data_IF_892065626384
#
_entry.id   IF_892065626384
#
_cell.length_a   1.000
_cell.length_b   1.000
_cell.length_c   1.000
_cell.angle_alpha   90.00
_cell.angle_beta   90.00
_cell.angle_gamma   90.00
#
_symmetry.space_group_name_H-M   'P 1'
#
loop_
_entity.id
_entity.type
_entity.pdbx_description
1 polymer ?
#
# COMPACT_ATOMS: atom_id res chain seq x y z
N UNK A 1 -1.09 -19.65 2.45
CA UNK A 1 -1.75 -18.56 2.94
C UNK A 1 -1.87 -17.84 0.98
N UNK A 2 -2.67 -16.80 1.29
CA UNK A 2 -3.37 -16.31 -0.70
C UNK A 2 -1.92 -15.74 -0.87
N UNK A 3 -1.71 -15.47 -1.87
CA UNK A 3 -0.30 -14.46 -1.99
C UNK A 3 -0.83 -13.29 -3.68
N UNK A 4 -0.65 -12.19 -2.91
CA UNK A 4 -1.24 -11.03 -3.50
C UNK A 4 -0.22 -10.37 -4.82
N UNK A 5 -0.55 -9.92 -6.15
CA UNK A 5 -0.05 -9.75 -6.89
C UNK A 5 -0.13 -8.09 -7.19
N UNK A 6 0.71 -7.44 -7.63
CA UNK A 6 0.32 -5.88 -7.93
C UNK A 6 1.61 -5.89 -9.29
N UNK A 7 0.75 -5.51 -10.35
CA UNK A 7 1.51 -5.28 -11.27
C UNK A 7 1.69 -4.21 -12.10
N UNK A 8 2.66 -3.92 -12.68
CA UNK A 8 2.49 -2.04 -13.30
C UNK A 8 3.16 -2.03 -14.49
N UNK A 9 2.59 -1.38 -15.25
CA UNK A 9 3.06 -0.95 -16.85
C UNK A 9 3.45 0.12 -17.13
N UNK A 10 4.20 0.76 -17.62
CA UNK A 10 4.86 2.01 -17.98
C UNK A 10 5.02 2.28 -19.23
N UNK A 11 4.48 3.61 -19.78
CA UNK A 11 4.83 3.73 -20.98
C UNK A 11 6.50 4.28 -21.21
N UNK A 12 6.99 4.57 -21.77
CA UNK A 12 7.93 4.94 -22.52
C UNK A 12 8.37 6.55 -21.71
N UNK A 13 7.02 7.12 -22.13
CA UNK A 13 7.00 8.85 -21.97
C UNK A 13 6.64 8.97 -20.25
N UNK A 14 5.88 8.15 -19.50
CA UNK A 14 5.95 8.44 -18.03
C UNK A 14 7.06 7.51 -17.41
N UNK A 15 7.80 6.65 -17.76
CA UNK A 15 9.22 6.30 -17.83
C UNK A 15 9.99 8.07 -17.75
N UNK A 16 9.76 8.23 -18.72
CA UNK A 16 10.79 9.36 -18.47
C UNK A 16 10.33 10.25 -17.67
N UNK A 17 8.84 11.01 -17.74
CA UNK A 17 8.62 11.76 -16.89
C UNK A 17 8.92 11.53 -15.52
N UNK A 18 8.79 10.58 -14.81
CA UNK A 18 8.92 10.26 -13.84
C UNK A 18 10.65 10.00 -12.84
N UNK A 19 11.48 9.85 -14.42
CA UNK A 19 13.10 9.57 -14.27
C UNK A 19 13.54 11.64 -14.21
N UNK A 20 12.94 12.33 -14.98
CA UNK A 20 13.69 13.82 -14.70
C UNK A 20 12.88 14.25 -13.60
N UNK A 21 11.78 13.81 -12.93
CA UNK A 21 10.85 14.19 -11.88
C UNK A 21 11.73 13.46 -10.35
N UNK A 22 12.42 12.69 -10.87
CA UNK A 22 13.35 12.11 -9.78
C UNK A 22 12.49 11.15 -9.11
N UNK A 23 11.24 10.87 -9.22
CA UNK A 23 9.94 10.14 -8.74
C UNK A 23 10.15 8.59 -8.83
N UNK A 24 9.67 8.46 -7.90
CA UNK A 24 9.77 6.36 -7.48
C UNK A 24 8.17 6.24 -7.03
N UNK A 25 7.74 4.74 -7.37
CA UNK A 25 6.34 4.44 -7.21
C UNK A 25 6.79 4.35 -5.05
N UNK A 26 5.60 4.65 -5.18
CA UNK A 26 5.35 4.94 -3.47
C UNK A 26 3.84 3.80 -3.46
N UNK A 27 4.00 2.85 -2.17
CA UNK A 27 2.69 1.99 -2.14
C UNK A 27 2.64 2.14 -0.58
N UNK A 28 1.00 2.44 -0.27
CA UNK A 28 0.84 2.69 1.46
C UNK A 28 0.13 1.57 1.96
N UNK A 29 -0.27 0.75 3.41
CA UNK A 29 -1.09 -0.34 3.30
C UNK A 29 -1.65 0.47 4.28
N UNK A 30 -3.44 0.30 3.81
CA UNK A 30 -4.73 0.69 4.92
C UNK A 30 -4.19 -0.23 6.39
N UNK A 31 -4.47 0.33 7.31
CA UNK A 31 -5.07 -0.38 8.65
C UNK A 31 -5.92 0.06 9.36
N UNK A 32 -6.26 -0.51 10.09
CA UNK A 32 -7.55 -0.17 10.85
C UNK A 32 -8.46 0.50 10.61
N UNK A 33 -8.87 0.53 9.06
CA UNK A 33 -9.50 1.64 8.38
C UNK A 33 -9.36 2.54 7.73
N UNK A 34 -8.23 2.75 7.85
CA UNK A 34 -7.09 4.52 7.60
C UNK A 34 -6.22 3.92 6.50
N UNK A 35 -5.92 4.76 5.79
CA UNK A 35 -4.62 4.94 4.71
C UNK A 35 -3.52 5.06 5.83
N UNK A 36 -2.06 3.97 5.46
CA UNK A 36 -1.36 3.94 6.67
C UNK A 36 -0.22 5.17 6.60
N UNK A 37 0.42 5.22 7.93
CA UNK A 37 0.82 6.43 7.60
C UNK A 37 2.67 6.41 7.60
N UNK A 38 3.31 5.11 6.80
CA UNK A 38 4.15 4.27 6.98
C UNK A 38 4.15 3.89 5.17
N UNK A 39 5.45 4.66 4.37
CA UNK A 39 5.68 3.94 3.07
C UNK A 39 6.40 2.82 3.34
N UNK A 40 5.45 1.64 2.90
CA UNK A 40 5.47 0.63 2.86
C UNK A 40 6.60 -0.27 2.02
N UNK A 41 6.21 0.10 0.88
CA UNK A 41 6.85 -0.57 -0.75
C UNK A 41 7.21 0.73 -1.65
N UNK A 42 8.58 1.25 -1.66
CA UNK A 42 9.13 2.16 -2.64
C UNK A 42 10.18 1.97 -4.02
N UNK A 43 10.06 1.49 -4.54
CA UNK A 43 11.10 1.87 -5.84
C UNK A 43 10.85 2.38 -7.60
N UNK A 44 12.40 2.44 -8.24
CA UNK A 44 12.34 3.18 -8.98
C UNK A 44 11.60 2.09 -10.47
N UNK A 45 10.52 2.50 -11.38
CA UNK A 45 10.02 1.76 -11.95
C UNK A 45 10.64 1.55 -13.08
N UNK A 46 10.39 -0.15 -13.72
CA UNK A 46 11.02 -0.04 -15.28
C UNK A 46 9.48 -0.21 -15.71
N UNK A 47 9.79 -0.99 -17.46
CA UNK A 47 8.53 -0.70 -18.24
C UNK A 47 7.50 -1.80 -17.64
N UNK A 48 8.03 -2.78 -16.69
CA UNK A 48 7.42 -3.57 -16.68
C UNK A 48 7.69 -3.96 -15.18
N UNK A 49 6.85 -4.03 -13.90
CA UNK A 49 6.93 -4.24 -12.61
C UNK A 49 5.65 -4.97 -11.51
N UNK A 50 6.75 -6.07 -10.82
CA UNK A 50 5.83 -7.20 -10.20
C UNK A 50 5.82 -6.88 -8.71
N UNK A 51 5.13 -6.29 -7.97
CA UNK A 51 5.45 -6.67 -6.50
C UNK A 51 4.52 -7.16 -5.89
N UNK A 52 4.60 -8.85 -4.82
CA UNK A 52 3.68 -9.58 -4.90
C UNK A 52 4.33 -9.52 -3.23
N UNK A 53 3.16 -9.98 -2.56
CA UNK A 53 3.19 -9.92 -0.95
C UNK A 53 2.41 -11.13 -0.50
N UNK A 54 2.26 -11.64 0.90
CA UNK A 54 1.09 -12.81 1.41
C UNK A 54 0.79 -11.86 2.62
N UNK A 55 -0.39 -11.91 3.13
CA UNK A 55 -1.05 -11.58 4.59
C UNK A 55 -0.12 -12.32 5.26
N UNK A 56 0.99 -12.17 5.87
CA UNK A 56 2.04 -12.62 7.25
C UNK A 56 2.38 -11.07 7.60
N UNK A 57 2.41 -11.26 8.78
CA UNK A 57 2.79 -9.70 9.34
C UNK A 57 3.99 -10.10 10.46
N UNK A 58 4.36 -9.27 10.65
CA UNK A 58 5.38 -8.76 12.00
C UNK A 58 4.98 -7.80 13.00
N UNK A 59 5.56 -7.86 14.12
CA UNK A 59 5.33 -6.57 15.02
C UNK A 59 6.80 -6.16 14.97
N UNK A 60 6.86 -4.63 15.45
CA UNK A 60 7.90 -3.89 15.86
C UNK A 60 7.52 -2.85 16.71
N UNK A 61 9.14 -2.63 17.30
CA UNK A 61 9.01 -1.36 18.52
C UNK A 61 9.83 -0.41 17.97
N UNK A 62 9.80 0.90 18.08
CA UNK A 62 10.97 2.07 17.67
C UNK A 62 10.80 3.10 18.83
N UNK A 63 11.99 3.79 19.02
CA UNK A 63 12.00 5.34 19.39
C UNK A 63 11.64 6.02 18.48
N UNK A 64 11.49 6.15 17.19
CA UNK A 64 11.29 7.15 16.38
C UNK A 64 10.40 7.84 16.23
N UNK A 65 10.18 9.27 16.31
CA UNK A 65 9.02 10.29 16.68
C UNK A 65 8.44 9.88 15.79
N UNK A 66 6.88 9.78 15.58
CA UNK A 66 6.15 9.88 14.15
C UNK A 66 5.98 11.57 13.71
N UNK A 67 6.62 11.83 12.89
CA UNK A 67 6.99 13.07 12.40
C UNK A 67 7.02 12.70 10.61
N UNK A 68 6.65 13.54 9.83
CA UNK A 68 6.82 13.51 8.53
C UNK A 68 8.09 13.61 7.85
N UNK A 69 8.58 12.55 7.37
CA UNK A 69 9.98 12.01 6.82
C UNK A 69 10.95 11.48 7.64
N UNK A 70 10.05 11.07 9.00
CA UNK A 70 11.19 10.27 9.85
C UNK A 70 10.86 8.57 9.33
N UNK A 71 12.07 8.37 8.81
CA UNK A 71 12.37 6.92 9.11
C UNK A 71 12.43 5.67 10.02
N UNK A 72 11.54 5.08 10.60
CA UNK A 72 11.46 4.05 11.51
C UNK A 72 13.06 3.53 11.09
N UNK A 73 13.01 3.27 12.42
CA UNK A 73 14.35 2.24 12.82
C UNK A 73 13.76 1.92 14.26
N UNK A 74 13.91 -0.10 13.91
CA UNK A 74 13.52 -0.88 14.81
C UNK A 74 14.56 -1.26 15.69
N UNK A 75 13.85 -0.99 17.00
CA UNK A 75 14.88 -1.59 17.94
C UNK A 75 14.32 -3.23 18.66
N UNK A 76 13.41 -3.52 18.13
CA UNK A 76 13.01 -5.06 18.34
C UNK A 76 11.79 -5.12 17.14
N UNK A 77 11.96 -6.90 16.55
CA UNK A 77 10.72 -7.15 16.35
C UNK A 77 10.53 -8.63 16.39
N UNK A 78 9.24 -9.03 16.08
CA UNK A 78 8.65 -10.41 16.24
C UNK A 78 8.06 -10.44 14.45
N UNK A 79 9.28 -11.66 13.91
CA UNK A 79 9.18 -11.37 12.18
C UNK A 79 7.57 -12.48 11.66
N UNK A 80 7.14 -13.00 12.51
CA UNK A 80 5.80 -13.47 11.95
C UNK A 80 4.92 -14.15 13.44
N UNK A 81 4.25 -12.68 13.88
CA UNK A 81 3.08 -12.90 14.55
C UNK A 81 1.81 -13.44 14.44
N UNK A 82 1.33 -13.99 15.24
CA UNK A 82 -0.30 -14.67 15.15
C UNK A 82 -1.15 -13.88 15.31
N UNK A 83 -2.24 -14.00 14.12
CA UNK A 83 -3.38 -12.75 14.58
C UNK A 83 -4.16 -13.84 15.74
N UNK A 84 -4.83 -12.72 16.36
CA UNK A 84 -5.89 -12.80 17.51
C UNK A 84 -5.03 -12.65 19.00
N UNK A 85 -3.43 -12.53 19.01
CA UNK A 85 -3.04 -12.73 20.15
C UNK A 85 -2.08 -10.79 20.25
N UNK A 86 -1.93 -10.99 21.42
CA UNK A 86 -1.01 -9.76 21.81
C UNK A 86 0.37 -10.34 22.64
N UNK A 87 1.42 -9.09 21.94
CA UNK A 87 2.71 -9.47 22.54
C UNK A 87 3.21 -8.81 23.31
N UNK A 88 3.48 -8.36 24.35
CA UNK A 88 4.18 -7.56 25.67
C UNK A 88 5.11 -7.42 25.10
N UNK A 89 5.75 -6.16 24.68
CA UNK A 89 7.18 -5.27 24.78
C UNK A 89 7.71 -5.42 26.49
N UNK A 90 8.62 -6.11 27.00
CA UNK A 90 8.80 -5.79 28.21
C UNK A 90 10.14 -4.94 28.37
N UNK A 91 10.23 -4.12 29.69
CA UNK A 91 11.39 -3.72 30.29
C UNK A 91 12.53 -3.87 29.78
N UNK A 92 13.18 -5.17 29.18
CA UNK A 92 14.48 -5.79 28.68
C UNK A 92 14.59 -4.97 27.08
N UNK A 93 13.62 -4.52 26.78
CA UNK A 93 13.67 -4.05 25.13
C UNK A 93 13.34 -5.49 24.53
N UNK A 94 12.81 -6.61 24.85
CA UNK A 94 12.19 -7.12 23.78
C UNK A 94 10.95 -7.67 23.59
N UNK A 95 10.42 -8.36 22.62
CA UNK A 95 9.06 -9.16 22.52
C UNK A 95 8.84 -10.46 23.17
N UNK A 96 7.85 -10.43 24.08
CA UNK A 96 7.78 -12.11 25.07
C UNK A 96 7.15 -12.74 23.85
N UNK A 97 6.79 -13.79 24.75
CA UNK A 97 5.97 -14.92 24.00
C UNK A 97 4.29 -14.44 23.64
N UNK A 98 3.58 -14.54 23.12
CA UNK A 98 2.06 -14.05 22.97
C UNK A 98 1.33 -13.76 24.58
N UNK A 99 0.82 -13.22 25.09
CA UNK A 99 0.30 -13.38 26.23
C UNK A 99 -1.20 -14.39 26.33
N UNK A 100 -2.10 -14.52 27.10
CA UNK A 100 -3.48 -15.07 27.24
C UNK A 100 -4.66 -14.01 27.03
N UNK A 101 -4.15 -12.97 26.24
CA UNK A 101 -4.96 -11.87 25.77
C UNK A 101 -5.47 -12.07 24.18
N UNK A 102 -6.69 -12.84 24.20
CA UNK A 102 -6.98 -12.79 23.15
C UNK A 102 -7.91 -11.23 22.57
N UNK A 103 -7.65 -11.21 21.19
CA UNK A 103 -7.81 -10.24 20.34
C UNK A 103 -8.29 -10.33 19.09
N UNK A 104 -8.38 -9.08 18.49
CA UNK A 104 -9.08 -9.78 17.04
C UNK A 104 -8.37 -9.73 15.99
N UNK A 105 -7.11 -8.96 15.90
CA UNK A 105 -5.85 -8.57 14.94
C UNK A 105 -4.80 -8.75 15.78
N UNK A 106 -3.96 -8.11 15.46
CA UNK A 106 -2.35 -7.97 15.84
C UNK A 106 -2.14 -7.00 16.95
N UNK A 107 -1.60 -7.76 18.47
CA UNK A 107 -1.63 -6.30 19.23
C UNK A 107 -0.42 -6.72 20.26
N UNK A 108 -0.20 -5.17 20.76
CA UNK A 108 1.13 -5.45 21.85
C UNK A 108 0.33 -4.53 22.62
N UNK A 109 1.52 -4.65 24.30
CA UNK A 109 1.15 -4.02 24.80
C UNK A 109 2.97 -3.29 25.93
N UNK A 110 2.89 -1.97 25.66
CA UNK A 110 4.04 -1.55 26.06
C UNK A 110 4.60 -1.60 27.48
N UNK A 111 5.45 -2.22 27.97
CA UNK A 111 5.84 -2.54 28.99
C UNK A 111 6.98 -2.24 29.28
N UNK A 112 7.59 -1.35 28.64
CA UNK A 112 8.99 -1.08 28.22
C UNK A 112 9.63 -0.10 29.67
N UNK A 113 8.60 1.16 29.83
CA UNK A 113 9.11 1.64 30.93
C UNK A 113 8.48 3.47 29.96
N UNK A 114 9.00 3.65 28.80
CA UNK A 114 8.67 4.78 27.92
C UNK A 114 7.64 4.35 27.01
N UNK A 115 7.43 5.61 26.71
CA UNK A 115 6.21 5.48 25.78
C UNK A 115 7.36 5.27 24.08
N UNK A 116 6.71 4.50 22.92
CA UNK A 116 7.27 3.88 22.18
C UNK A 116 6.90 3.89 20.88
N UNK A 117 7.12 3.99 19.76
CA UNK A 117 6.21 3.58 18.34
C UNK A 117 6.45 2.46 17.92
N UNK A 118 4.56 1.88 17.45
CA UNK A 118 4.83 0.07 17.54
C UNK A 118 3.73 0.42 16.27
N UNK A 119 4.38 -0.66 15.51
CA UNK A 119 3.24 -0.96 13.92
C UNK A 119 3.60 -2.52 13.84
N UNK A 120 3.22 -2.60 12.47
CA UNK A 120 3.49 -3.98 11.39
C UNK A 120 4.57 -4.21 10.75
N UNK A 121 4.66 -5.03 10.44
CA UNK A 121 5.66 -5.05 9.23
C UNK A 121 5.32 -6.68 8.17
N UNK A 122 5.51 -5.93 6.89
CA UNK A 122 5.20 -6.74 6.00
C UNK A 122 6.33 -7.24 4.93
N UNK A 123 6.62 -7.94 4.38
CA UNK A 123 7.28 -9.19 3.32
C UNK A 123 6.68 -8.58 2.15
N UNK A 124 7.25 -8.11 1.20
CA UNK A 124 6.88 -8.52 -0.20
C UNK A 124 8.08 -8.83 -1.15
N UNK A 125 8.22 -8.84 -1.93
CA UNK A 125 9.11 -8.65 -3.57
C UNK A 125 8.66 -8.01 -4.48
N UNK A 126 9.55 -6.77 -5.02
CA UNK A 126 9.55 -6.17 -6.11
C UNK A 126 10.76 -6.72 -6.89
N UNK A 127 9.98 -6.81 -8.27
CA UNK A 127 10.86 -8.00 -9.27
C UNK A 127 11.70 -8.85 -8.91
N UNK A 128 11.28 -9.42 -7.85
CA UNK A 128 11.92 -11.01 -7.28
C UNK A 128 13.00 -10.54 -6.04
N UNK A 129 13.31 -9.17 -5.99
CA UNK A 129 13.46 -8.49 -5.02
C UNK A 129 12.81 -8.76 -3.34
N UNK A 130 13.39 -9.38 -2.03
CA UNK A 130 12.73 -9.43 -1.54
C UNK A 130 13.16 -7.68 -0.68
N UNK A 131 11.43 -7.33 -0.26
CA UNK A 131 11.51 -5.98 0.49
C UNK A 131 10.89 -6.04 1.89
N UNK A 132 11.53 -6.21 3.46
CA UNK A 132 10.88 -5.99 4.21
C UNK A 132 10.23 -4.61 4.89
N UNK A 133 9.02 -3.73 4.96
CA UNK A 133 8.89 -2.53 5.62
C UNK A 133 7.79 -2.77 6.43
N UNK A 134 8.02 -1.80 7.23
CA UNK A 134 6.93 -1.27 8.11
C UNK A 134 5.34 -1.00 7.13
N UNK A 135 4.07 -1.06 7.86
CA UNK A 135 2.87 -0.68 7.11
C UNK A 135 2.32 0.70 7.64
N UNK A 136 2.35 0.27 9.36
CA UNK A 136 2.10 1.58 10.39
C UNK A 136 2.85 2.17 11.12
N UNK A 137 2.71 3.58 11.66
CA UNK A 137 3.03 3.39 13.20
C UNK A 137 2.27 4.49 14.18
N UNK A 138 2.19 3.49 15.52
CA UNK A 138 1.55 4.11 16.09
C UNK A 138 1.87 4.46 17.59
N UNK A 139 2.13 5.77 18.21
CA UNK A 139 2.55 5.55 19.86
C UNK A 139 1.58 5.12 20.61
N UNK A 140 2.39 4.40 21.80
CA UNK A 140 1.84 3.08 22.70
C UNK A 140 2.32 4.08 24.11
N UNK A 141 2.08 4.68 25.25
CA UNK A 141 2.49 5.24 26.02
C UNK A 141 2.56 3.64 26.81
N UNK A 142 3.51 4.02 28.13
CA UNK A 142 3.48 2.67 28.85
C UNK A 142 2.36 1.96 29.55
N UNK A 143 2.52 0.84 29.80
CA UNK A 143 1.44 -0.12 30.13
C UNK A 143 -0.07 0.16 29.39
N UNK A 144 -0.03 0.68 28.31
CA UNK A 144 -0.68 0.78 26.74
C UNK A 144 -1.02 -0.51 26.29
N UNK A 145 -1.65 -0.45 25.64
CA UNK A 145 -1.94 -1.73 24.37
C UNK A 145 -2.28 -0.60 23.09
N UNK A 146 -2.00 -1.53 22.03
CA UNK A 146 -2.61 -1.09 20.39
C UNK A 146 -2.94 -2.37 19.91
N UNK A 147 -3.69 -2.12 18.90
CA UNK A 147 -4.14 -2.69 18.02
C UNK A 147 -4.25 -2.91 16.43
N UNK A 148 -3.84 -3.61 15.99
CA UNK A 148 -3.29 -3.47 14.34
C UNK A 148 -4.42 -4.22 13.57
N UNK A 149 -5.37 -3.71 12.72
CA UNK A 149 -6.03 -4.40 11.82
C UNK A 149 -5.91 -4.21 10.47
N UNK A 150 -4.77 -4.86 9.93
CA UNK A 150 -4.53 -4.68 7.84
C UNK A 150 -5.33 -5.17 7.15
N UNK A 151 -5.55 -4.32 6.56
CA UNK A 151 -6.29 -4.50 5.06
C UNK A 151 -5.44 -4.41 3.87
N UNK A 152 -6.04 -5.58 2.88
CA UNK A 152 -5.61 -5.66 1.60
C UNK A 152 -6.22 -4.24 0.98
N UNK A 153 -6.05 -3.30 1.31
CA UNK A 153 -6.29 -1.92 0.76
C UNK A 153 -4.99 -1.23 0.40
N UNK A 154 -4.32 -1.15 -0.92
CA UNK A 154 -3.24 -0.37 -1.08
C UNK A 154 -3.36 1.10 -1.39
N UNK A 155 -2.84 2.40 -1.09
CA UNK A 155 -2.85 3.58 -1.93
C UNK A 155 -1.67 3.43 -2.79
N UNK A 156 -1.44 3.85 -3.89
CA UNK A 156 -0.62 3.74 -4.81
C UNK A 156 -0.33 5.15 -5.23
N UNK A 157 0.95 5.62 -5.79
CA UNK A 157 1.53 7.11 -5.77
C UNK A 157 2.43 6.98 -6.20
N UNK A 158 3.20 8.44 -6.94
CA UNK A 158 4.83 8.65 -7.12
C UNK A 158 4.78 9.97 -6.46
N UNK A 159 6.08 9.48 -5.73
CA UNK A 159 6.95 10.28 -4.62
C UNK A 159 8.36 10.49 -4.92
N UNK A 160 9.20 11.82 -4.98
CA UNK A 160 10.50 11.78 -4.42
C UNK A 160 11.11 11.66 -3.49
N UNK A 161 10.14 12.36 -2.48
CA UNK A 161 11.60 12.40 -1.05
C UNK A 161 11.76 11.60 -0.41
N UNK A 162 10.84 10.25 -0.04
CA UNK A 162 11.07 9.53 1.07
C UNK A 162 11.28 8.04 0.51
N UNK A 163 11.68 7.17 1.20
CA UNK A 163 11.83 5.74 1.16
C UNK A 163 11.26 4.89 1.84
N UNK A 164 10.84 3.28 2.04
CA UNK A 164 10.72 2.36 2.41
C UNK A 164 10.88 2.63 3.97
N UNK A 165 9.76 2.75 5.02
CA UNK A 165 9.87 2.99 6.22
C UNK A 165 9.83 4.35 6.88
N UNK A 166 9.65 5.26 6.03
CA UNK A 166 9.24 6.30 6.29
C UNK A 166 8.01 6.93 6.93
N UNK A 167 7.69 7.86 7.79
CA UNK A 167 6.70 8.25 7.91
C UNK A 167 5.90 9.53 7.07
N UNK A 168 4.79 9.58 6.74
CA UNK A 168 4.47 10.57 5.75
C UNK A 168 2.94 10.93 6.90
N UNK A 169 2.86 12.10 6.29
CA UNK A 169 1.76 12.91 6.88
C UNK A 169 0.52 12.94 6.10
N UNK A 170 0.51 13.06 5.08
CA UNK A 170 -0.04 13.04 4.35
C UNK A 170 0.19 12.38 2.58
N UNK A 171 -0.75 12.14 1.46
CA UNK A 171 0.23 11.78 0.47
C UNK A 171 -0.19 13.33 -0.18
N UNK A 172 0.35 14.14 -0.87
CA UNK A 172 0.12 15.25 -1.71
C UNK A 172 -0.37 15.22 -2.99
N UNK A 173 0.18 13.97 -3.72
CA UNK A 173 -0.40 13.73 -4.82
C UNK A 173 -1.89 12.85 -4.73
N UNK A 174 -2.25 12.63 -6.49
CA UNK A 174 -3.40 11.95 -6.28
C UNK A 174 -3.36 10.09 -6.17
N UNK A 175 -3.53 9.85 -5.14
CA UNK A 175 -3.63 8.34 -5.04
C UNK A 175 -4.39 7.50 -6.03
N UNK A 176 -3.76 6.44 -6.44
CA UNK A 176 -4.82 5.17 -6.98
C UNK A 176 -4.94 4.11 -5.27
N UNK A 177 -6.16 4.24 -5.06
CA UNK A 177 -6.36 3.31 -3.68
C UNK A 177 -6.99 1.83 -4.74
N UNK A 178 -6.87 0.25 -4.47
CA UNK A 178 -6.48 -0.34 -4.96
C UNK A 178 -7.26 -1.33 -3.39
N UNK A 179 -8.44 -1.75 -3.62
CA UNK A 179 -8.61 -2.88 -2.54
C UNK A 179 -8.74 -4.34 -3.23
N UNK A 180 -8.20 -5.29 -2.56
CA UNK A 180 -8.40 -6.78 -3.00
C UNK A 180 -9.89 -7.13 -1.88
N UNK A 181 -10.38 -7.68 -2.83
CA UNK A 181 -11.93 -8.19 -2.38
C UNK A 181 -11.49 -9.61 -2.76
N UNK A 182 -12.10 -10.17 -3.71
CA UNK A 182 -11.81 -11.41 -4.14
C UNK A 182 -10.75 -11.89 -5.20
N UNK A 183 -10.63 -10.49 -5.86
CA UNK A 183 -8.95 -10.88 -6.69
C UNK A 183 -7.72 -10.85 -6.02
N UNK A 184 -7.02 -11.78 -6.41
CA UNK A 184 -5.77 -11.85 -5.63
C UNK A 184 -4.22 -11.10 -6.68
N UNK A 185 -5.08 -10.27 -8.02
CA UNK A 185 -3.98 -10.00 -8.92
C UNK A 185 -4.93 -8.72 -9.38
N UNK A 186 -4.06 -7.53 -9.52
CA UNK A 186 -4.34 -6.26 -10.12
C UNK A 186 -3.16 -5.36 -11.13
N UNK A 187 -3.54 -5.08 -12.38
CA UNK A 187 -2.50 -4.43 -12.97
C UNK A 187 -3.28 -2.99 -13.03
N UNK A 188 -1.90 -1.89 -13.07
CA UNK A 188 -1.93 -0.57 -13.09
C UNK A 188 -1.20 0.00 -14.12
N UNK A 189 -1.34 0.88 -15.40
CA UNK A 189 -1.26 1.42 -16.70
C UNK A 189 -0.34 2.53 -15.51
N UNK A 190 0.35 2.86 -16.19
CA UNK A 190 1.08 4.47 -16.09
C UNK A 190 1.19 5.51 -17.17
N UNK A 191 0.74 6.23 -18.15
CA UNK A 191 1.21 6.91 -19.29
C UNK A 191 1.46 8.52 -18.88
N UNK A 192 2.35 9.72 -19.28
CA UNK A 192 2.25 10.68 -19.53
C UNK A 192 1.22 11.93 -20.54
N UNK A 193 1.07 11.04 -21.37
CA UNK A 193 0.89 11.65 -22.70
C UNK A 193 -1.16 12.26 -21.98
N UNK A 194 -1.71 11.75 -20.93
CA UNK A 194 -2.97 12.21 -20.16
C UNK A 194 -2.61 13.29 -19.48
N UNK A 195 -1.23 13.43 -18.73
CA UNK A 195 -1.43 14.06 -17.29
C UNK A 195 -2.44 13.59 -16.15
N UNK A 196 -2.87 12.35 -16.36
CA UNK A 196 -4.05 12.29 -15.45
C UNK A 196 -3.59 10.45 -15.76
N UNK A 197 -3.40 9.94 -14.19
CA UNK A 197 -3.17 8.66 -14.45
C UNK A 197 -4.61 7.57 -14.79
N UNK A 198 -4.73 6.84 -16.23
CA UNK A 198 -5.54 6.50 -16.34
C UNK A 198 -4.95 4.54 -15.46
N UNK A 199 -5.64 4.55 -14.82
CA UNK A 199 -5.46 2.78 -14.27
C UNK A 199 -6.72 2.02 -14.52
N UNK A 200 -6.43 1.49 -15.75
CA UNK A 200 -7.46 0.12 -16.21
C UNK A 200 -7.54 -0.73 -15.43
N UNK A 201 -8.92 -1.24 -14.29
CA UNK A 201 -8.72 -2.40 -13.90
C UNK A 201 -9.67 -3.25 -15.56
N UNK A 202 -8.51 -4.15 -16.11
CA UNK A 202 -9.82 -5.20 -17.36
C UNK A 202 -10.49 -5.71 -16.50
N UNK A 203 -11.64 -5.39 -16.30
CA UNK A 203 -12.42 -6.62 -16.84
C UNK A 203 -12.94 -6.65 -18.52
N UNK A 204 -12.47 -7.79 -19.02
CA UNK A 204 -12.24 -7.79 -20.70
C UNK A 204 -13.15 -7.84 -21.08
N UNK A 205 -13.79 -6.65 -22.14
CA UNK A 205 -14.70 -6.62 -23.44
C UNK A 205 -14.02 -5.60 -24.44
N UNK A 206 -14.31 -6.14 -25.29
CA UNK A 206 -13.63 -5.64 -26.79
C UNK A 206 -14.61 -4.98 -27.15
N UNK A 207 -14.77 -3.41 -27.65
CA UNK A 207 -15.92 -3.00 -28.47
C UNK A 207 -15.17 -2.15 -28.62
N UNK A 208 -14.49 -2.12 -30.39
CA UNK A 208 -13.67 -0.79 -30.96
C UNK A 208 -15.25 0.48 -31.01
N UNK A 209 -15.06 1.48 -30.71
CA UNK A 209 -15.71 2.44 -31.52
C UNK A 209 -14.82 3.87 -31.72
N UNK A 210 -14.85 4.23 -33.05
CA UNK A 210 -13.81 5.23 -33.51
C UNK A 210 -15.10 6.59 -33.07
N UNK A 211 -14.69 7.38 -32.30
CA UNK A 211 -15.05 9.02 -32.80
C UNK A 211 -14.08 9.75 -31.96
N UNK A 212 -13.21 11.35 -33.01
CA UNK A 212 -12.73 12.47 -32.11
C UNK A 212 -13.13 13.03 -31.29
N UNK A 213 -12.84 13.51 -30.29
CA UNK A 213 -13.10 14.95 -29.56
C UNK A 213 -12.00 15.96 -29.27
N UNK A 214 -12.32 17.11 -28.84
CA UNK A 214 -11.45 18.29 -28.66
C UNK A 214 -11.16 18.42 -27.27
N UNK A 215 -9.74 18.53 -27.33
CA UNK A 215 -9.03 18.84 -25.99
C UNK A 215 -9.31 20.43 -25.58
N UNK A 216 -9.83 20.63 -24.64
CA UNK A 216 -9.51 21.99 -23.65
C UNK A 216 -9.34 22.07 -22.36
N UNK A 217 -8.08 22.81 -22.22
CA UNK A 217 -6.55 22.68 -21.22
C UNK A 217 -6.95 23.05 -19.42
N UNK A 218 -8.51 23.11 -19.41
CA UNK A 218 -8.70 23.59 -18.10
C UNK A 218 -9.21 21.96 -17.10
N UNK A 219 -8.68 21.24 -16.02
CA UNK A 219 -9.30 20.77 -15.07
C UNK A 219 -10.49 19.89 -15.24
N UNK A 220 -10.69 18.39 -15.73
CA UNK A 220 -12.02 17.56 -14.70
C UNK A 220 -11.89 16.23 -14.93
N UNK A 221 -12.19 15.24 -14.23
CA UNK A 221 -12.04 14.29 -13.87
C UNK A 221 -13.49 13.59 -14.62
N UNK A 222 -13.47 12.11 -15.53
CA UNK A 222 -14.25 11.63 -15.83
C UNK A 222 -13.90 9.91 -15.73
N UNK A 223 -15.02 9.25 -14.69
CA UNK A 223 -15.43 7.99 -14.29
C UNK A 223 -16.79 7.89 -14.95
N UNK A 224 -16.68 6.57 -16.01
CA UNK A 224 -17.78 5.99 -16.33
C UNK A 224 -17.61 4.91 -16.49
N UNK A 225 -18.48 3.76 -15.30
CA UNK A 225 -19.32 3.10 -15.45
C UNK A 225 -20.19 2.50 -16.25
N UNK A 226 -20.18 1.25 -16.91
CA UNK A 226 -20.86 0.96 -17.94
C UNK A 226 -21.22 -0.54 -17.04
N UNK A 227 -22.68 -0.85 -17.28
CA UNK A 227 -23.57 -1.93 -17.06
C UNK A 227 -23.88 -2.87 -18.01
N UNK A 228 -23.55 -3.95 -18.21
CA UNK A 228 -24.30 -4.57 -19.10
C UNK A 228 -25.37 -5.30 -19.01
N UNK A 229 -26.02 -5.54 -20.14
CA UNK A 229 -27.39 -5.67 -20.57
C UNK A 229 -27.52 -5.46 -21.98
N UNK A 230 -27.03 -6.81 -22.70
CA UNK A 230 -27.47 -6.72 -24.13
C UNK A 230 -28.70 -7.56 -24.42
N UNK A 231 -29.70 -7.08 -24.94
CA UNK A 231 -30.41 -7.79 -26.11
C UNK A 231 -31.09 -6.77 -26.81
N UNK A 232 -30.86 -7.05 -27.78
CA UNK A 232 -31.67 -6.49 -28.77
C UNK A 232 -31.25 -7.53 -30.06
N UNK A 233 -32.24 -8.47 -30.72
CA UNK A 233 -32.33 -9.07 -31.62
C UNK A 233 -32.86 -8.56 -32.82
N UNK A 234 -32.08 -9.51 -33.58
CA UNK A 234 -32.61 -9.64 -35.36
C UNK A 234 -32.70 -8.05 -36.35
N UNK A 235 -32.39 -7.60 -37.30
CA UNK A 235 -32.56 -7.90 -38.70
C UNK A 235 -31.40 -7.54 -39.52
N UNK A 236 -31.53 -8.18 -40.51
CA UNK A 236 -30.97 -8.06 -41.97
C UNK A 236 -31.97 -7.87 -42.41
N UNK A 237 -31.63 -7.26 -44.06
CA UNK A 237 -31.30 -6.20 -44.65
C UNK A 237 -32.13 -4.77 -44.64
#
# INVERSE_FOLDING_TARGET
MTTYTLDFQFSQAGLAALANAQEKVCIVKSVSGTVGNVLWVTFKPFETNEVQWQENYGIYASSTNIQNGAKISRLSSVKYASKGHQYPFNAAGYFDTPNGVSITDYGTVNNYGDPLTFGLTQLATVNGAVVEGEINAATVLTNQTAEFTPLVTLSVFTFAEFDNGSVISDISSQALTLTYTSDTSKTVFYDDNSNISWFHAQLLFIAKLERSFIIDRRKFVRISYLSNDSVFTGMTP
#
